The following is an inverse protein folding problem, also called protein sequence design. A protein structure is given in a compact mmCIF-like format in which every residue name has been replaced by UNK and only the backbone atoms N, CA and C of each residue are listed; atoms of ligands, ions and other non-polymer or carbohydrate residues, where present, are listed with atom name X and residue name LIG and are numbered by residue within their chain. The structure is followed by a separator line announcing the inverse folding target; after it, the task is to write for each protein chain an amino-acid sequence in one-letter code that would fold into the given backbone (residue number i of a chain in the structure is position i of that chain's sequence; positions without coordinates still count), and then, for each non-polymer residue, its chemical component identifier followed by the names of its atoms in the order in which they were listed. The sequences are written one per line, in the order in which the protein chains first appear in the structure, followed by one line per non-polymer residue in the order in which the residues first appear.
data_IF_863082118248
#
_entry.id   IF_863082118248
#
_cell.length_a   1.000
_cell.length_b   1.000
_cell.length_c   1.000
_cell.angle_alpha   90.00
_cell.angle_beta   90.00
_cell.angle_gamma   90.00
#
_symmetry.space_group_name_H-M   'P 1'
#
loop_
_entity.id
_entity.type
_entity.pdbx_description
1 polymer ?
#
# COMPACT_ATOMS: atom_id res chain seq x y z
N UNK A 1 22.39 28.95 -27.25
CA UNK A 1 22.24 28.07 -26.05
C UNK A 1 21.17 27.72 -25.49
N UNK A 2 20.79 26.91 -25.34
CA UNK A 2 19.18 25.69 -24.90
C UNK A 2 19.31 25.38 -23.79
N UNK A 3 18.97 26.20 -22.65
CA UNK A 3 19.24 25.75 -21.68
C UNK A 3 18.40 24.51 -21.28
N UNK A 4 19.03 23.16 -20.51
CA UNK A 4 18.26 22.03 -20.50
C UNK A 4 16.76 21.84 -19.62
N UNK A 5 15.89 21.71 -20.31
CA UNK A 5 14.48 21.26 -19.18
C UNK A 5 14.92 20.93 -18.12
N UNK A 6 14.80 21.16 -16.80
CA UNK A 6 14.89 20.22 -15.27
C UNK A 6 14.00 19.48 -15.46
N UNK A 7 14.66 18.02 -15.44
CA UNK A 7 14.05 17.00 -15.39
C UNK A 7 13.72 16.78 -13.45
N UNK A 8 12.29 17.21 -13.53
CA UNK A 8 11.78 17.10 -12.20
C UNK A 8 12.16 15.61 -11.43
N UNK A 9 12.37 16.33 -10.31
CA UNK A 9 13.00 15.01 -9.49
C UNK A 9 11.87 14.36 -9.03
N UNK A 10 11.81 13.12 -8.95
CA UNK A 10 11.18 11.92 -8.67
C UNK A 10 10.43 12.43 -6.84
N UNK A 11 9.52 12.82 -7.22
CA UNK A 11 8.71 12.94 -5.78
C UNK A 11 8.22 11.61 -5.03
N UNK A 12 9.01 11.13 -4.07
CA UNK A 12 8.80 10.19 -3.67
C UNK A 12 7.23 10.08 -2.78
N UNK A 13 6.77 8.70 -2.64
CA UNK A 13 5.26 9.27 -1.84
C UNK A 13 5.70 9.06 0.00
N UNK A 14 5.00 10.04 0.62
CA UNK A 14 5.53 10.42 2.02
C UNK A 14 4.18 9.09 2.85
N UNK A 15 4.80 8.89 4.35
CA UNK A 15 4.26 7.64 4.81
C UNK A 15 2.90 7.40 4.45
N UNK A 16 1.99 8.39 4.41
CA UNK A 16 0.47 7.68 3.75
C UNK A 16 0.20 7.21 1.96
N UNK A 17 1.49 8.13 1.83
CA UNK A 17 0.91 7.27 -0.02
C UNK A 17 1.63 6.03 -0.50
N UNK A 18 3.21 5.63 1.10
CA UNK A 18 3.62 4.31 0.50
C UNK A 18 2.40 3.51 1.58
N UNK A 19 1.70 4.09 2.22
CA UNK A 19 0.16 2.95 3.24
C UNK A 19 -0.48 2.69 2.12
N UNK A 20 -0.95 3.37 1.39
CA UNK A 20 -1.74 3.55 0.22
C UNK A 20 -1.32 2.71 -0.67
N UNK A 21 -0.33 2.65 -1.06
CA UNK A 21 0.39 1.42 -2.21
C UNK A 21 0.38 0.37 -1.62
N UNK A 22 0.64 0.22 -0.85
CA UNK A 22 0.95 -1.45 0.69
C UNK A 22 -0.68 -1.77 0.82
N UNK A 23 -1.31 -0.80 0.92
CA UNK A 23 -3.32 -1.22 0.88
C UNK A 23 -3.73 -1.66 -0.44
N UNK A 24 -3.15 -1.51 -1.36
CA UNK A 24 -3.73 -1.89 -3.04
C UNK A 24 -2.87 -3.20 -2.96
N UNK A 25 -1.50 -3.03 -2.84
CA UNK A 25 -0.91 -4.47 -2.89
C UNK A 25 -1.70 -5.84 -2.06
N UNK A 26 -1.94 -5.59 -0.85
CA UNK A 26 -2.30 -6.21 0.25
C UNK A 26 -3.83 -6.80 -0.14
N UNK A 27 -4.49 -5.49 -0.82
CA UNK A 27 -6.03 -6.28 -1.02
C UNK A 27 -6.13 -6.88 -2.19
N UNK A 28 -5.10 -7.14 -3.19
CA UNK A 28 -5.06 -7.40 -4.33
C UNK A 28 -4.57 -8.77 -4.06
N UNK A 29 -3.49 -8.67 -3.25
CA UNK A 29 -3.26 -10.47 -2.48
C UNK A 29 -4.70 -11.10 -1.57
N UNK A 30 -4.98 -10.52 -1.10
CA UNK A 30 -6.41 -10.95 -0.52
C UNK A 30 -7.79 -11.39 -1.42
N UNK A 31 -7.54 -10.84 -2.63
CA UNK A 31 -8.69 -11.43 -3.56
C UNK A 31 -7.55 -12.58 -4.40
N UNK A 32 -6.45 -12.64 -4.32
CA UNK A 32 -5.86 -13.35 -5.51
C UNK A 32 -5.58 -14.81 -4.54
N UNK A 33 -5.70 -14.49 -2.88
CA UNK A 33 -4.64 -15.89 -3.03
C UNK A 33 -5.78 -16.41 -1.64
N UNK A 34 -6.97 -15.60 -1.24
CA UNK A 34 -8.53 -15.71 -0.68
C UNK A 34 -8.01 -15.57 0.68
N UNK A 35 -6.80 -14.88 1.04
CA UNK A 35 -6.31 -14.22 2.50
C UNK A 35 -7.21 -13.77 3.28
N UNK A 36 -7.44 -13.73 4.58
CA UNK A 36 -8.46 -12.38 5.32
C UNK A 36 -7.27 -11.77 6.12
N UNK A 37 -8.29 -10.50 6.41
CA UNK A 37 -8.14 -9.12 6.38
C UNK A 37 -6.87 -9.01 7.60
N UNK A 38 -6.87 -9.96 8.64
CA UNK A 38 -6.10 -10.06 9.81
C UNK A 38 -4.58 -11.10 9.59
N UNK A 39 -4.97 -11.78 8.91
CA UNK A 39 -3.51 -12.47 8.29
C UNK A 39 -2.89 -11.75 7.23
N UNK A 40 -3.46 -10.72 6.20
CA UNK A 40 -2.75 -10.20 5.51
C UNK A 40 -1.93 -8.96 5.95
N UNK A 41 -2.67 -8.36 7.30
CA UNK A 41 -2.29 -7.44 7.85
C UNK A 41 -1.35 -7.39 8.77
N UNK A 42 -1.12 -8.65 9.27
CA UNK A 42 0.01 -8.61 9.82
C UNK A 42 1.30 -9.30 9.27
N UNK A 43 1.59 -9.95 7.94
CA UNK A 43 2.54 -10.00 7.13
C UNK A 43 2.52 -9.16 6.56
N UNK A 44 1.93 -8.12 6.59
CA UNK A 44 2.59 -6.44 5.88
C UNK A 44 3.37 -5.55 6.94
N UNK A 45 2.88 -5.58 8.30
CA UNK A 45 3.47 -5.50 9.08
C UNK A 45 4.99 -5.41 9.80
N UNK A 46 4.60 -7.18 9.62
CA UNK A 46 5.95 -7.98 10.05
C UNK A 46 7.47 -8.14 8.99
N UNK A 47 6.81 -7.89 8.08
CA UNK A 47 7.84 -8.28 6.63
C UNK A 47 7.54 -7.15 5.21
N UNK A 48 7.07 -6.72 5.35
CA UNK A 48 6.99 -5.51 4.42
C UNK A 48 6.91 -4.07 4.69
N UNK A 49 6.36 -3.84 5.42
CA UNK A 49 6.24 -2.35 5.32
C UNK A 49 7.30 -1.91 6.26
N UNK A 50 8.42 -0.94 5.64
CA UNK A 50 9.89 -0.24 5.86
C UNK A 50 10.89 -1.75 5.60
N UNK A 51 10.77 -2.84 5.54
CA UNK A 51 11.30 -3.83 5.28
C UNK A 51 11.98 -4.29 4.05
N UNK A 52 13.49 -5.04 4.35
CA UNK A 52 13.35 -5.77 2.58
C UNK A 52 12.79 -6.51 2.17
N UNK A 53 12.36 -6.08 1.30
CA UNK A 53 11.73 -8.03 0.24
C UNK A 53 12.45 -8.16 -0.80
N UNK A 54 12.78 -9.09 -0.52
CA UNK A 54 13.41 -10.14 -2.49
C UNK A 54 14.32 -8.94 -3.06
N UNK A 55 15.47 -7.79 -2.07
CA UNK A 55 16.76 -7.34 -2.34
C UNK A 55 16.02 -5.62 -2.68
N UNK A 56 14.65 -5.44 -2.36
CA UNK A 56 14.03 -4.18 -2.28
C UNK A 56 13.76 -3.74 -1.12
N UNK A 57 14.56 -2.12 -0.46
CA UNK A 57 13.96 -1.93 0.30
C UNK A 57 12.42 -1.11 0.39
N UNK A 58 11.52 -1.88 0.74
CA UNK A 58 10.37 -0.73 0.82
C UNK A 58 10.08 0.38 1.45
N UNK A 59 9.43 0.87 1.44
CA UNK A 59 9.26 2.29 2.18
C UNK A 59 8.69 2.38 3.45
N UNK A 60 9.00 2.90 4.68
CA UNK A 60 8.45 3.13 5.54
C UNK A 60 7.32 3.81 5.31
N UNK A 61 6.15 2.98 5.93
CA UNK A 61 4.27 3.32 5.83
C UNK A 61 3.49 3.54 7.29
N UNK A 62 2.64 4.40 6.65
CA UNK A 62 2.14 4.36 8.31
C UNK A 62 1.29 3.38 8.70
N UNK A 63 1.62 2.57 9.64
CA UNK A 63 0.69 1.07 9.74
C UNK A 63 -0.86 1.48 10.06
N UNK A 64 -0.85 2.24 11.07
CA UNK A 64 -2.05 2.68 11.15
C UNK A 64 -3.26 3.24 10.19
N UNK A 65 -2.86 4.03 9.17
CA UNK A 65 -3.37 4.46 7.71
C UNK A 65 -3.71 2.88 6.91
N UNK A 66 -2.24 2.17 6.90
CA UNK A 66 -2.45 0.88 6.31
C UNK A 66 -3.70 0.24 6.94
N UNK A 67 -3.71 -0.22 8.00
CA UNK A 67 -4.85 -0.83 8.63
C UNK A 67 -6.08 -0.43 8.58
N UNK A 68 -6.16 1.11 8.57
CA UNK A 68 -7.75 2.13 8.74
C UNK A 68 -8.29 1.77 7.29
N UNK A 69 -7.52 1.50 6.18
CA UNK A 69 -7.72 1.33 4.84
C UNK A 69 -8.16 -0.08 4.68
N UNK A 70 -7.63 -0.93 4.90
CA UNK A 70 -8.34 -2.63 4.64
C UNK A 70 -9.09 -2.79 5.53
N UNK A 71 -9.30 -2.35 6.72
CA UNK A 71 -10.58 -2.18 7.34
C UNK A 71 -11.60 -1.77 6.60
N UNK A 72 -11.52 -0.77 6.59
CA UNK A 72 -12.61 0.60 5.65
C UNK A 72 -12.77 -0.39 4.62
N UNK A 73 -12.20 -1.33 3.90
CA UNK A 73 -12.26 -1.44 2.45
C UNK A 73 -13.36 -3.06 3.08
N UNK A 74 -13.48 -3.55 3.76
CA UNK A 74 -13.85 -4.81 4.39
C UNK A 74 -14.82 -4.45 4.77
N UNK A 75 -14.95 -3.72 5.93
CA UNK A 75 -16.59 -3.29 6.13
C UNK A 75 -17.58 -2.30 5.40
N UNK A 76 -17.00 -1.57 4.38
CA UNK A 76 -17.52 -1.02 3.14
C UNK A 76 -17.86 -1.98 1.91
N UNK A 77 -17.57 -2.89 1.60
CA UNK A 77 -17.32 -3.92 0.54
C UNK A 77 -18.90 -3.71 -0.28
N UNK A 78 -19.48 -4.15 0.51
CA UNK A 78 -21.40 -3.97 -0.35
C UNK A 78 -21.51 -3.11 -0.63
N UNK A 79 -20.96 -1.73 -0.28
CA UNK A 79 -21.27 0.07 -0.59
C UNK A 79 -19.95 0.21 -1.87
N UNK A 80 -18.98 -0.59 -1.87
CA UNK A 80 -17.97 -0.06 -2.82
C UNK A 80 -18.19 -0.69 -4.09
N UNK A 81 -18.39 -1.73 -4.08
CA UNK A 81 -18.33 -2.88 -4.82
C UNK A 81 -19.22 -2.91 -6.21
N UNK A 82 -20.64 -2.09 -5.86
CA UNK A 82 -21.54 -2.17 -7.03
C UNK A 82 -21.10 -0.49 -7.47
N UNK A 83 -20.22 0.14 -7.44
CA UNK A 83 -19.56 1.44 -7.76
C UNK A 83 -18.55 1.60 -8.73
N UNK A 84 -17.96 0.32 -8.93
CA UNK A 84 -16.76 0.03 -9.63
C UNK A 84 -16.77 -0.75 -10.52
#
# INVERSE_FOLDING_TARGET
MTEPASTGAVRHANKRGAARLAAVQALYQMDVAGSGVFEITAEYEAFRLGKEVDGALYREADAQWFRAILTGVVENQKTIDPVI
#
